data_IF_911192911742
#
_entry.id   IF_911192911742
#
_cell.length_a   1.000
_cell.length_b   1.000
_cell.length_c   1.000
_cell.angle_alpha   90.00
_cell.angle_beta   90.00
_cell.angle_gamma   90.00
#
_symmetry.space_group_name_H-M   'P 1'
#
loop_
_entity.id
_entity.type
_entity.pdbx_description
1 polymer ?
#
# COMPACT_ATOMS: atom_id res chain seq x y z
N UNK A 1 45.35 -50.95 61.02
CA UNK A 1 44.03 -51.05 60.85
C UNK A 1 43.30 -50.24 60.06
N UNK A 2 43.32 -49.63 59.12
CA UNK A 2 42.57 -49.21 57.61
C UNK A 2 41.16 -48.98 57.96
N UNK A 3 41.15 -47.38 57.87
CA UNK A 3 39.89 -47.05 57.50
C UNK A 3 39.78 -45.62 56.14
N UNK A 4 39.77 -46.33 55.46
CA UNK A 4 39.58 -45.24 53.74
C UNK A 4 38.30 -43.88 54.05
N UNK A 5 38.77 -43.28 53.70
CA UNK A 5 37.93 -41.65 54.04
C UNK A 5 37.96 -41.37 52.04
N UNK A 6 36.38 -41.81 52.05
CA UNK A 6 35.84 -41.41 50.69
C UNK A 6 35.55 -40.07 50.54
N UNK A 7 36.37 -39.42 49.78
CA UNK A 7 36.18 -37.90 48.82
C UNK A 7 34.50 -37.63 48.19
N UNK A 8 33.81 -37.28 48.64
CA UNK A 8 32.86 -36.79 47.41
C UNK A 8 32.95 -35.26 47.09
N UNK A 9 33.02 -35.63 45.64
CA UNK A 9 33.33 -34.49 44.87
C UNK A 9 31.96 -33.81 44.35
N UNK A 10 31.73 -33.00 45.35
CA UNK A 10 30.12 -31.87 44.36
C UNK A 10 30.96 -31.37 43.29
N UNK A 11 30.28 -31.61 42.16
CA UNK A 11 30.48 -31.42 40.79
C UNK A 11 28.85 -30.12 40.79
N UNK A 12 29.55 -28.91 41.53
CA UNK A 12 28.44 -27.48 40.92
C UNK A 12 28.44 -27.36 39.38
N UNK A 13 27.53 -27.68 38.75
CA UNK A 13 27.49 -27.14 37.31
C UNK A 13 26.61 -25.84 37.45
N UNK A 14 27.59 -24.79 37.08
CA UNK A 14 27.33 -23.45 36.65
C UNK A 14 26.53 -23.31 35.72
N UNK A 15 25.06 -23.16 35.65
CA UNK A 15 24.83 -22.90 34.34
C UNK A 15 24.89 -21.37 33.48
N UNK A 16 25.69 -21.12 33.05
CA UNK A 16 25.93 -20.06 31.83
C UNK A 16 24.35 -19.65 31.72
N UNK A 17 23.56 -18.82 31.90
CA UNK A 17 22.66 -17.85 31.51
C UNK A 17 23.40 -17.25 30.30
N UNK A 18 22.65 -17.71 28.99
CA UNK A 18 23.32 -16.88 27.90
C UNK A 18 22.36 -15.69 28.10
N UNK A 19 22.55 -14.99 28.71
CA UNK A 19 21.50 -13.18 28.83
C UNK A 19 21.64 -12.67 27.17
N UNK A 20 20.80 -12.67 26.12
CA UNK A 20 20.57 -12.39 24.88
C UNK A 20 20.57 -11.05 25.16
N UNK A 21 21.53 -10.26 24.91
CA UNK A 21 21.67 -9.24 25.23
C UNK A 21 20.71 -8.23 24.48
N UNK A 22 19.74 -8.16 24.44
CA UNK A 22 18.63 -6.77 23.66
C UNK A 22 19.53 -5.93 23.18
N UNK A 23 19.53 -5.33 22.05
CA UNK A 23 19.97 -4.43 21.28
C UNK A 23 20.13 -3.17 22.55
N UNK A 24 20.77 -2.28 22.25
CA UNK A 24 20.59 -1.34 23.26
C UNK A 24 19.48 -0.61 23.08
N UNK A 25 18.41 -0.60 21.96
CA UNK A 25 17.36 0.36 22.27
C UNK A 25 16.05 -0.17 23.41
N UNK A 26 16.93 0.05 24.27
CA UNK A 26 15.94 0.15 25.87
C UNK A 26 14.87 1.00 25.66
N UNK A 27 14.99 1.89 24.57
CA UNK A 27 14.15 3.23 24.63
C UNK A 27 12.88 2.84 23.66
N UNK A 28 11.70 2.54 23.06
CA UNK A 28 10.96 2.50 22.48
C UNK A 28 11.20 3.61 21.50
N UNK A 29 11.63 2.87 20.59
CA UNK A 29 11.59 3.53 18.91
C UNK A 29 10.45 4.74 18.96
N UNK A 30 10.69 5.87 18.99
CA UNK A 30 10.26 6.94 18.23
C UNK A 30 10.09 7.11 16.93
N UNK A 31 8.71 6.92 16.36
CA UNK A 31 8.35 7.61 15.25
C UNK A 31 7.35 8.27 15.06
N UNK A 32 7.78 9.45 13.90
CA UNK A 32 6.94 10.39 13.57
C UNK A 32 6.24 10.51 12.30
N UNK A 33 4.68 11.49 12.34
CA UNK A 33 4.27 10.68 10.50
C UNK A 33 3.71 12.43 10.52
N UNK A 34 3.99 12.89 9.14
CA UNK A 34 3.74 14.19 8.53
C UNK A 34 2.46 14.08 7.70
N UNK A 35 1.22 14.48 7.43
CA UNK A 35 0.40 14.26 6.74
C UNK A 35 -0.22 15.66 6.35
N UNK A 36 -0.56 15.45 5.30
CA UNK A 36 -0.90 16.87 4.34
C UNK A 36 -2.58 17.30 4.58
N UNK A 37 -3.10 16.43 4.79
CA UNK A 37 -4.55 16.68 5.18
C UNK A 37 -4.83 16.00 6.28
N UNK A 38 -6.39 15.64 6.49
CA UNK A 38 -7.18 15.57 7.89
C UNK A 38 -6.85 14.12 7.98
N UNK A 39 -6.83 14.21 9.58
CA UNK A 39 -6.67 12.34 9.96
C UNK A 39 -8.21 11.91 10.28
N UNK A 40 -9.93 12.81 9.51
CA UNK A 40 -10.91 12.18 9.78
C UNK A 40 -11.34 12.25 7.77
N UNK A 41 -10.58 12.49 6.91
CA UNK A 41 -10.91 12.38 5.53
C UNK A 41 -11.50 11.63 4.88
N UNK A 42 -11.26 10.18 6.09
CA UNK A 42 -11.90 8.79 5.41
C UNK A 42 -11.31 8.58 3.72
N UNK A 43 -9.85 8.77 3.82
CA UNK A 43 -9.07 8.48 2.45
C UNK A 43 -7.96 8.06 2.99
N UNK A 44 -6.85 9.29 2.40
CA UNK A 44 -5.27 8.75 2.16
C UNK A 44 -4.63 9.31 3.91
N UNK A 45 -5.33 10.40 4.32
CA UNK A 45 -4.66 10.74 5.75
C UNK A 45 -4.88 10.24 6.69
N UNK A 46 -6.42 10.04 6.84
CA UNK A 46 -6.48 9.12 7.98
C UNK A 46 -6.22 7.64 7.82
N UNK A 47 -5.91 7.17 6.73
CA UNK A 47 -5.26 5.49 6.57
C UNK A 47 -3.98 5.82 6.69
N UNK A 48 -3.02 6.64 6.83
CA UNK A 48 -1.97 6.56 7.25
C UNK A 48 -1.68 6.83 8.92
N UNK A 49 -2.96 7.68 9.35
CA UNK A 49 -3.32 8.18 10.72
C UNK A 49 -3.26 6.57 12.16
N UNK A 50 -4.54 5.83 11.09
CA UNK A 50 -4.49 4.49 11.18
C UNK A 50 -3.51 3.49 11.69
N UNK A 51 -3.15 3.55 10.48
CA UNK A 51 -1.20 2.63 10.35
C UNK A 51 -0.65 2.70 11.40
N UNK A 52 -0.10 4.50 11.60
CA UNK A 52 0.63 4.64 13.14
C UNK A 52 -0.04 4.56 14.28
N UNK A 53 -1.24 4.51 14.54
CA UNK A 53 -1.59 3.78 15.67
C UNK A 53 -1.58 2.15 15.68
N UNK A 54 -1.59 1.40 14.77
CA UNK A 54 -1.65 0.23 14.73
C UNK A 54 -0.16 -0.21 15.06
N UNK A 55 0.64 0.45 14.53
CA UNK A 55 2.14 0.01 14.69
C UNK A 55 2.63 0.55 15.90
N UNK A 56 1.48 1.39 16.71
CA UNK A 56 1.81 1.47 18.45
C UNK A 56 1.56 0.62 18.89
N UNK A 57 0.39 -0.03 18.86
CA UNK A 57 -0.15 -1.25 19.20
C UNK A 57 0.31 -2.30 18.90
N UNK A 58 0.73 -2.80 17.81
CA UNK A 58 1.74 -4.11 17.39
C UNK A 58 2.80 -4.35 17.81
N UNK A 59 4.00 -2.68 17.65
CA UNK A 59 4.54 -3.06 17.76
C UNK A 59 5.64 -1.87 18.88
N UNK A 60 4.74 -1.49 19.45
CA UNK A 60 5.28 -1.11 21.13
C UNK A 60 6.16 0.70 20.73
N UNK A 61 6.02 1.05 19.63
CA UNK A 61 6.74 2.26 19.50
C UNK A 61 5.87 3.46 19.90
N UNK A 62 7.04 4.51 20.61
CA UNK A 62 6.22 6.12 20.56
C UNK A 62 6.08 6.47 18.96
N UNK A 63 5.00 7.28 19.19
CA UNK A 63 4.56 8.10 18.27
C UNK A 63 3.69 9.24 18.60
N UNK A 64 3.80 10.52 17.13
CA UNK A 64 3.65 11.29 16.79
C UNK A 64 3.11 11.61 15.60
N UNK A 65 2.53 12.48 15.35
CA UNK A 65 1.85 12.86 14.15
C UNK A 65 1.72 14.86 14.10
N UNK A 66 1.93 15.19 12.96
CA UNK A 66 1.14 16.64 11.91
C UNK A 66 0.67 16.12 11.14
N UNK A 67 -0.56 17.06 11.13
CA UNK A 67 -1.62 17.10 10.01
C UNK A 67 -2.08 18.64 9.64
N UNK A 68 -2.66 17.93 8.40
CA UNK A 68 -2.76 19.59 7.71
C UNK A 68 -0.81 20.42 7.21
N UNK A 69 -0.20 19.31 6.97
CA UNK A 69 1.14 20.42 6.70
C UNK A 69 1.32 20.23 5.27
N UNK A 70 0.94 21.97 5.13
CA UNK A 70 0.76 22.74 3.50
C UNK A 70 2.53 21.92 2.97
N UNK A 71 2.73 21.92 1.91
CA UNK A 71 3.97 21.88 1.12
C UNK A 71 5.10 22.48 1.63
N UNK A 72 4.99 24.15 1.43
CA UNK A 72 5.93 24.87 1.97
C UNK A 72 6.58 24.41 3.42
N UNK A 73 5.94 23.74 4.32
CA UNK A 73 5.91 23.67 5.69
C UNK A 73 6.25 22.21 6.21
N UNK A 74 6.20 20.94 4.88
CA UNK A 74 6.44 19.90 5.03
C UNK A 74 8.30 19.45 5.51
N UNK A 75 9.06 20.47 4.82
CA UNK A 75 10.70 20.11 5.16
C UNK A 75 10.98 20.26 6.50
N UNK A 76 10.38 21.75 7.14
CA UNK A 76 10.71 22.18 8.37
C UNK A 76 9.70 20.94 9.76
N UNK A 77 8.53 20.97 9.32
CA UNK A 77 7.83 19.52 10.08
C UNK A 77 8.58 18.36 10.50
N UNK A 78 9.53 18.13 9.27
CA UNK A 78 9.69 16.53 9.51
C UNK A 78 11.31 17.05 9.93
N UNK A 79 12.29 18.22 9.30
CA UNK A 79 13.40 18.26 10.43
C UNK A 79 12.77 18.85 11.70
N UNK A 80 11.63 19.16 12.28
CA UNK A 80 11.64 19.37 13.89
C UNK A 80 11.78 18.24 14.52
N UNK A 81 11.16 16.88 13.89
CA UNK A 81 10.94 15.48 14.56
C UNK A 81 12.37 15.33 14.48
N UNK A 82 13.41 15.29 13.45
CA UNK A 82 14.57 15.07 13.70
C UNK A 82 14.93 15.50 14.78
N UNK A 83 15.11 16.75 14.96
CA UNK A 83 15.47 17.64 15.95
C UNK A 83 15.05 16.88 17.28
N UNK A 84 14.42 16.38 17.75
CA UNK A 84 14.08 15.59 18.76
C UNK A 84 13.61 14.55 19.02
N UNK A 85 15.08 14.26 17.97
CA UNK A 85 15.14 12.94 18.13
C UNK A 85 14.51 11.84 17.63
N UNK A 86 13.52 11.72 16.86
CA UNK A 86 12.48 10.92 15.98
C UNK A 86 13.60 9.67 15.42
N UNK A 87 13.49 8.44 15.75
CA UNK A 87 14.29 7.69 14.91
C UNK A 87 13.74 7.55 13.39
N UNK A 88 12.20 7.55 13.19
CA UNK A 88 11.67 7.63 12.25
C UNK A 88 10.57 8.65 11.89
N UNK A 89 11.34 8.86 10.87
CA UNK A 89 10.01 9.95 10.59
C UNK A 89 9.31 9.82 9.11
N UNK A 90 8.07 9.62 8.74
CA UNK A 90 7.63 9.28 7.86
C UNK A 90 6.95 10.73 7.08
N UNK A 91 7.10 10.98 5.95
CA UNK A 91 5.97 11.73 5.27
C UNK A 91 5.06 10.93 4.52
N UNK A 92 3.85 11.50 4.69
CA UNK A 92 2.74 10.30 4.20
C UNK A 92 2.26 11.00 2.71
N UNK A 93 3.31 10.55 1.84
CA UNK A 93 2.52 11.40 0.59
C UNK A 93 3.53 11.53 -0.73
N UNK A 94 3.86 11.23 -1.91
CA UNK A 94 4.73 11.16 -2.50
C UNK A 94 5.12 12.73 -2.98
N UNK A 95 4.25 13.76 -2.44
CA UNK A 95 4.90 15.02 -2.28
C UNK A 95 5.60 15.63 -1.43
N UNK A 96 6.07 14.68 -0.54
CA UNK A 96 6.93 14.97 0.48
C UNK A 96 8.55 14.34 0.76
N UNK A 97 8.85 14.12 -0.89
CA UNK A 97 9.98 13.29 -1.52
C UNK A 97 10.78 14.21 -1.69
N UNK A 98 10.60 15.65 -1.95
CA UNK A 98 11.35 16.66 -1.89
C UNK A 98 11.59 17.23 -0.34
N UNK A 99 10.73 17.38 0.29
CA UNK A 99 11.22 17.74 1.90
C UNK A 99 11.97 16.42 2.47
N UNK A 100 12.15 15.33 2.08
CA UNK A 100 12.65 14.36 3.16
C UNK A 100 14.38 14.57 2.20
N UNK A 101 14.12 14.79 1.21
CA UNK A 101 15.98 15.13 0.18
C UNK A 101 16.96 16.21 1.00
N UNK A 102 15.86 17.20 1.12
CA UNK A 102 16.31 18.41 2.10
C UNK A 102 16.63 17.77 2.96
N UNK A 103 16.01 17.39 4.02
CA UNK A 103 16.29 17.15 5.08
C UNK A 103 17.42 16.08 5.63
N UNK A 104 17.33 14.71 5.04
CA UNK A 104 17.78 13.60 5.85
C UNK A 104 19.98 13.91 5.59
N UNK A 105 20.37 14.53 4.75
CA UNK A 105 21.58 14.83 4.98
C UNK A 105 22.36 15.50 6.08
N UNK A 106 21.15 16.44 6.77
CA UNK A 106 21.64 17.38 8.27
C UNK A 106 21.25 16.39 9.40
N UNK A 107 20.12 15.24 9.45
CA UNK A 107 19.63 14.00 10.31
C UNK A 107 20.33 13.01 9.86
N UNK A 108 21.74 12.25 9.81
CA UNK A 108 21.57 11.40 9.71
C UNK A 108 21.70 10.00 10.26
N UNK A 109 21.09 10.20 11.54
CA UNK A 109 21.14 9.31 12.77
C UNK A 109 19.61 8.97 12.69
N UNK A 110 18.30 9.78 11.80
CA UNK A 110 17.25 9.63 11.49
C UNK A 110 17.14 8.80 10.11
N UNK A 111 15.77 7.87 10.25
CA UNK A 111 15.86 7.36 8.93
C UNK A 111 14.18 8.14 8.43
N UNK A 112 14.09 8.54 7.30
CA UNK A 112 12.92 9.25 6.35
C UNK A 112 12.50 8.10 5.81
N UNK A 113 11.24 8.04 5.68
CA UNK A 113 10.28 7.26 4.84
C UNK A 113 9.01 7.72 4.17
N UNK A 114 9.01 8.01 2.75
CA UNK A 114 8.02 8.37 1.79
C UNK A 114 7.34 7.63 1.64
N UNK A 115 5.61 7.78 1.95
CA UNK A 115 4.83 6.97 1.48
C UNK A 115 4.67 7.29 0.03
N UNK A 116 3.74 6.72 -1.20
CA UNK A 116 3.79 6.87 -2.39
C UNK A 116 5.54 7.70 -2.75
N UNK A 117 6.47 7.77 -1.87
CA UNK A 117 7.96 7.82 -2.59
C UNK A 117 8.42 7.07 -3.75
N UNK A 118 8.68 8.21 -4.41
CA UNK A 118 10.10 6.53 -5.50
C UNK A 118 11.24 6.59 -5.32
N UNK A 119 11.97 7.36 -4.55
CA UNK A 119 13.43 7.63 -4.63
C UNK A 119 13.75 7.33 -3.14
N UNK A 120 15.01 6.31 -3.33
CA UNK A 120 15.75 6.16 -2.08
C UNK A 120 17.12 6.75 -1.80
N UNK A 121 18.13 6.61 -0.81
CA UNK A 121 18.95 7.44 -0.39
C UNK A 121 19.83 6.99 1.11
N UNK A 122 20.58 7.66 1.34
CA UNK A 122 21.28 6.85 3.06
C UNK A 122 20.83 6.72 3.82
N UNK A 123 19.85 8.27 3.87
CA UNK A 123 18.62 7.49 5.06
C UNK A 123 17.10 7.69 4.71
N UNK A 124 17.14 7.67 3.49
CA UNK A 124 15.72 7.64 3.36
C UNK A 124 15.44 6.45 2.46
N UNK A 125 13.95 6.18 2.58
CA UNK A 125 13.40 4.97 2.25
C UNK A 125 12.42 5.48 1.64
N UNK A 126 11.56 4.96 0.71
CA UNK A 126 10.60 5.14 -0.18
C UNK A 126 9.57 3.74 0.04
N UNK A 127 8.57 3.48 0.47
CA UNK A 127 7.31 3.27 -0.16
C UNK A 127 6.72 3.33 -0.67
N UNK A 128 6.44 2.45 -1.83
CA UNK A 128 5.32 2.25 -2.98
C UNK A 128 4.94 1.27 -3.24
N UNK A 129 3.73 0.99 -4.28
CA UNK A 129 2.94 -0.06 -4.26
C UNK A 129 3.27 -0.73 -6.19
N UNK A 130 3.74 -1.83 -6.08
CA UNK A 130 3.73 -2.32 -7.86
C UNK A 130 2.19 -2.47 -8.31
N UNK A 131 1.90 -0.70 -8.95
CA UNK A 131 0.41 -0.84 -9.30
C UNK A 131 0.37 -1.31 -10.66
N UNK A 132 1.57 -1.32 -11.17
CA UNK A 132 1.65 -2.23 -12.97
C UNK A 132 0.86 -3.75 -12.04
N UNK A 133 1.58 -4.56 -11.48
CA UNK A 133 0.55 -5.83 -11.34
C UNK A 133 -0.76 -6.10 -11.57
N UNK A 134 -1.31 -5.09 -10.78
CA UNK A 134 -2.63 -5.41 -10.19
C UNK A 134 -3.51 -4.49 -11.52
N UNK A 135 -2.96 -3.57 -12.02
CA UNK A 135 -3.76 -2.93 -12.87
C UNK A 135 -3.85 -4.13 -14.43
N UNK A 136 -3.15 -4.83 -14.83
CA UNK A 136 -3.05 -5.99 -15.57
C UNK A 136 -3.87 -6.46 -15.39
N UNK A 137 -4.19 -7.17 -14.00
CA UNK A 137 -4.68 -8.41 -13.07
C UNK A 137 -6.12 -7.89 -13.32
N UNK A 138 -6.61 -6.95 -12.73
CA UNK A 138 -8.02 -6.09 -12.69
C UNK A 138 -8.32 -6.25 -14.45
N UNK A 139 -7.34 -5.77 -15.37
CA UNK A 139 -7.49 -6.04 -17.16
C UNK A 139 -8.14 -6.67 -17.40
N UNK A 140 -7.03 -8.05 -17.07
CA UNK A 140 -7.21 -9.28 -17.07
C UNK A 140 -8.51 -9.98 -17.56
N UNK A 141 -9.56 -9.74 -15.79
CA UNK A 141 -10.61 -10.05 -15.42
C UNK A 141 -11.73 -9.65 -16.27
N UNK A 142 -11.26 -8.15 -16.63
CA UNK A 142 -12.13 -7.63 -17.06
C UNK A 142 -12.48 -8.01 -18.46
N UNK A 143 -11.08 -8.08 -19.43
CA UNK A 143 -11.10 -8.86 -20.38
C UNK A 143 -12.13 -10.11 -21.14
N UNK A 144 -11.77 -10.93 -19.99
CA UNK A 144 -12.73 -12.27 -19.44
C UNK A 144 -13.93 -11.69 -19.62
N UNK A 145 -14.75 -10.59 -18.53
CA UNK A 145 -15.64 -10.66 -18.53
C UNK A 145 -16.63 -9.86 -19.44
N UNK A 146 -16.11 -8.74 -19.66
CA UNK A 146 -16.82 -8.53 -20.81
C UNK A 146 -17.88 -8.53 -21.83
N UNK A 147 -19.12 -7.93 -22.10
CA UNK A 147 -19.91 -8.64 -23.59
C UNK A 147 -19.26 -7.63 -24.73
N UNK A 148 -19.32 -6.70 -24.06
CA UNK A 148 -18.79 -5.57 -25.40
C UNK A 148 -17.78 -5.22 -26.41
N UNK A 149 -16.70 -6.07 -25.47
CA UNK A 149 -15.53 -5.66 -25.69
C UNK A 149 -14.78 -4.33 -25.31
N UNK A 150 -15.73 -3.60 -24.17
CA UNK A 150 -15.44 -2.50 -24.20
C UNK A 150 -15.07 -1.83 -22.50
N UNK A 151 -14.24 -1.68 -22.09
CA UNK A 151 -14.15 -0.87 -20.23
C UNK A 151 -13.53 0.01 -20.02
N UNK A 152 -14.33 0.26 -18.93
CA UNK A 152 -13.71 1.91 -18.43
C UNK A 152 -12.41 1.66 -17.56
N UNK A 153 -11.65 2.67 -17.62
CA UNK A 153 -10.96 3.09 -16.32
C UNK A 153 -11.54 4.34 -16.11
N UNK A 154 -11.13 5.14 -14.30
CA UNK A 154 -11.31 6.57 -14.18
C UNK A 154 -10.59 6.43 -13.16
N UNK A 155 -9.63 7.54 -13.19
CA UNK A 155 -8.47 8.57 -12.39
C UNK A 155 -8.78 9.43 -11.66
N UNK A 156 -8.26 10.31 -10.75
CA UNK A 156 -8.31 11.34 -10.07
C UNK A 156 -7.49 12.18 -11.16
N UNK A 157 -6.36 11.98 -10.88
CA UNK A 157 -5.12 12.91 -11.38
C UNK A 157 -4.17 11.88 -12.47
N UNK A 158 -3.29 12.93 -13.63
CA UNK A 158 -2.76 12.63 -14.16
C UNK A 158 -1.28 12.41 -13.58
N UNK A 159 -1.08 11.52 -12.43
CA UNK A 159 0.17 11.09 -11.79
C UNK A 159 0.87 9.60 -11.92
N UNK A 160 1.62 9.58 -11.39
CA UNK A 160 2.76 8.27 -11.75
C UNK A 160 2.03 6.76 -11.79
N UNK A 161 1.40 6.58 -10.30
CA UNK A 161 0.15 5.75 -9.93
C UNK A 161 -0.91 5.44 -10.76
N UNK A 162 -1.58 6.77 -11.69
CA UNK A 162 -2.79 6.21 -12.43
C UNK A 162 -2.28 6.01 -13.97
N UNK A 163 -1.50 6.34 -13.97
CA UNK A 163 -0.48 5.89 -15.30
C UNK A 163 -0.38 4.88 -15.14
N UNK A 164 0.60 4.59 -14.55
CA UNK A 164 0.78 2.92 -14.14
C UNK A 164 -0.19 1.99 -14.42
N UNK A 165 -1.29 2.02 -13.26
CA UNK A 165 -2.01 1.50 -13.52
C UNK A 165 -3.89 1.39 -14.50
N UNK A 166 -3.46 2.39 -15.04
CA UNK A 166 -4.11 2.44 -16.27
C UNK A 166 -3.66 1.98 -17.77
N UNK A 167 -2.01 2.02 -18.04
CA UNK A 167 -2.01 1.15 -18.93
C UNK A 167 -1.66 0.00 -18.77
N UNK A 168 -1.27 -0.43 -17.64
CA UNK A 168 -1.27 -1.99 -17.58
C UNK A 168 -2.80 -2.55 -17.39
N UNK A 169 -3.55 -1.70 -16.70
CA UNK A 169 -4.86 -2.21 -17.06
C UNK A 169 -5.31 -2.41 -18.39
N UNK A 170 -5.11 -1.41 -19.35
CA UNK A 170 -5.28 -1.77 -20.96
C UNK A 170 -4.34 -2.89 -21.48
N UNK A 171 -3.29 -3.09 -21.06
CA UNK A 171 -2.18 -4.42 -21.57
C UNK A 171 -2.83 -5.72 -21.03
N UNK A 172 -3.39 -5.64 -20.09
CA UNK A 172 -3.93 -6.89 -19.32
C UNK A 172 -5.73 -6.98 -19.90
N UNK A 173 -6.32 -6.74 -20.18
CA UNK A 173 -7.77 -5.93 -21.05
C UNK A 173 -7.14 -6.81 -22.48
N UNK A 174 -6.83 -5.95 -22.71
CA UNK A 174 -5.94 -6.57 -24.35
C UNK A 174 -5.62 -8.02 -24.45
N UNK A 175 -4.57 -8.60 -23.21
CA UNK A 175 -4.22 -9.68 -23.48
C UNK A 175 -5.41 -11.22 -23.07
N UNK A 176 -6.64 -10.65 -22.48
CA UNK A 176 -7.82 -11.07 -22.40
C UNK A 176 -8.56 -11.40 -23.48
N UNK A 177 -8.14 -10.58 -24.42
CA UNK A 177 -9.14 -10.53 -25.59
C UNK A 177 -10.09 -9.23 -26.05
N UNK A 178 -10.16 -8.42 -24.98
CA UNK A 178 -10.88 -6.78 -24.47
C UNK A 178 -10.12 -5.55 -25.77
N UNK A 179 -11.53 -4.90 -26.49
CA UNK A 179 -11.00 -4.48 -27.59
C UNK A 179 -10.39 -2.72 -27.34
N UNK A 180 -11.36 -2.44 -25.94
CA UNK A 180 -11.28 -1.07 -26.26
C UNK A 180 -11.38 -0.34 -24.63
N UNK A 181 -10.41 0.77 -24.08
CA UNK A 181 -10.38 0.73 -22.53
C UNK A 181 -10.79 2.34 -22.60
N UNK A 182 -11.97 2.90 -22.38
CA UNK A 182 -12.02 4.11 -22.40
C UNK A 182 -11.35 4.78 -20.96
N UNK A 183 -10.48 5.69 -21.24
CA UNK A 183 -10.19 6.01 -19.88
C UNK A 183 -10.63 7.74 -19.88
N UNK A 184 -10.65 8.29 -18.44
CA UNK A 184 -11.40 9.53 -17.73
C UNK A 184 -10.36 9.87 -17.03
N UNK A 185 -10.24 10.91 -16.62
CA UNK A 185 -9.67 11.49 -15.13
C UNK A 185 -10.58 12.68 -14.63
N UNK A 186 -10.71 12.92 -13.95
CA UNK A 186 -11.70 13.61 -12.69
C UNK A 186 -11.02 14.84 -12.42
N UNK A 187 -9.83 15.34 -12.50
CA UNK A 187 -9.27 16.09 -11.78
C UNK A 187 -9.51 16.45 -10.27
N UNK A 188 -10.04 15.25 -9.51
CA UNK A 188 -10.32 15.11 -8.66
C UNK A 188 -10.05 13.95 -7.76
N UNK A 189 -10.04 13.78 -6.25
CA UNK A 189 -10.39 12.04 -5.58
C UNK A 189 -11.97 11.98 -5.20
N UNK A 190 -11.80 13.13 -4.65
CA UNK A 190 -12.80 12.63 -3.41
C UNK A 190 -14.52 13.26 -4.13
N UNK A 191 -14.41 14.02 -5.55
CA UNK A 191 -15.90 14.49 -5.58
C UNK A 191 -16.86 12.83 -5.94
N UNK A 192 -18.06 12.74 -5.62
CA UNK A 192 -18.43 11.66 -5.58
C UNK A 192 -19.38 11.95 -7.02
N UNK A 193 -19.69 13.23 -7.29
CA UNK A 193 -20.55 13.28 -8.86
C UNK A 193 -19.65 13.40 -9.57
N UNK A 194 -18.94 13.94 -9.78
CA UNK A 194 -18.04 13.69 -10.87
C UNK A 194 -17.27 12.23 -10.84
N UNK A 195 -17.40 11.26 -10.04
CA UNK A 195 -16.68 9.92 -10.51
C UNK A 195 -18.34 9.35 -10.71
N UNK A 196 -19.35 9.50 -10.37
CA UNK A 196 -20.45 8.68 -11.33
C UNK A 196 -20.89 9.20 -12.60
N UNK A 197 -20.64 10.97 -13.08
CA UNK A 197 -20.50 11.32 -14.61
C UNK A 197 -19.74 10.68 -15.08
N UNK A 198 -18.25 10.53 -14.57
CA UNK A 198 -17.74 9.51 -15.66
C UNK A 198 -17.98 8.56 -15.66
N UNK A 199 -18.26 7.69 -14.48
CA UNK A 199 -18.76 6.46 -14.92
C UNK A 199 -19.93 6.23 -15.73
N UNK A 200 -20.96 6.98 -15.81
CA UNK A 200 -21.84 7.00 -16.63
C UNK A 200 -21.75 7.20 -18.29
N UNK A 201 -20.97 8.18 -18.33
CA UNK A 201 -20.44 8.72 -19.40
C UNK A 201 -19.59 7.40 -20.05
N UNK A 202 -18.82 6.81 -19.76
CA UNK A 202 -18.32 5.26 -20.36
C UNK A 202 -19.15 4.00 -20.35
N UNK A 203 -20.28 4.08 -19.64
CA UNK A 203 -21.57 3.47 -19.54
C UNK A 203 -21.92 3.47 -21.22
N UNK A 204 -22.47 5.21 -21.17
CA UNK A 204 -23.03 5.35 -22.24
C UNK A 204 -22.22 5.23 -23.13
N UNK A 205 -20.75 5.03 -23.28
CA UNK A 205 -20.04 4.67 -24.87
C UNK A 205 -19.80 3.34 -24.85
N UNK A 206 -20.91 2.35 -23.93
CA UNK A 206 -20.68 0.99 -24.30
C UNK A 206 -19.83 -0.03 -23.22
N UNK A 207 -18.89 0.78 -22.26
CA UNK A 207 -18.25 -0.09 -21.04
C UNK A 207 -19.61 -0.77 -20.35
N UNK A 208 -19.19 -2.32 -20.13
CA UNK A 208 -19.87 -2.59 -19.14
C UNK A 208 -18.84 -3.49 -17.90
N UNK A 209 -17.60 -3.08 -17.98
CA UNK A 209 -16.92 -3.54 -17.17
C UNK A 209 -15.94 -1.24 -16.53
N UNK A 210 -16.45 -1.10 -15.51
CA UNK A 210 -15.60 -0.19 -15.14
C UNK A 210 -14.32 0.00 -13.77
N UNK A 211 -13.11 0.12 -14.36
CA UNK A 211 -12.67 0.21 -13.07
C UNK A 211 -12.02 2.25 -12.16
N UNK A 212 -12.78 2.08 -11.73
CA UNK A 212 -12.45 3.36 -11.01
C UNK A 212 -11.46 3.43 -9.76
N UNK A 213 -10.41 4.30 -10.25
CA UNK A 213 -9.11 4.46 -9.00
C UNK A 213 -8.92 5.73 -8.21
N UNK A 214 -10.27 6.14 -7.75
CA UNK A 214 -10.17 7.21 -6.93
C UNK A 214 -10.28 7.19 -5.60
N UNK A 215 -10.32 7.67 -4.61
CA UNK A 215 -10.71 7.90 -3.44
C UNK A 215 -12.37 8.07 -2.96
N UNK A 216 -12.50 9.18 -2.40
CA UNK A 216 -14.17 9.11 -2.31
C UNK A 216 -14.84 8.96 -3.40
N UNK A 217 -14.54 9.30 -4.40
CA UNK A 217 -14.87 9.71 -5.59
C UNK A 217 -15.51 8.10 -6.39
N UNK A 218 -14.73 7.17 -6.07
CA UNK A 218 -15.12 6.05 -6.44
C UNK A 218 -16.82 5.30 -5.53
N UNK A 219 -17.24 5.87 -4.54
CA UNK A 219 -18.58 5.60 -4.32
C UNK A 219 -19.36 5.98 -5.41
N UNK A 220 -19.27 7.05 -5.83
CA UNK A 220 -20.40 7.80 -7.22
C UNK A 220 -19.95 6.68 -8.36
N UNK A 221 -18.68 6.18 -8.42
CA UNK A 221 -18.69 5.71 -9.99
C UNK A 221 -19.31 3.98 -9.62
N UNK A 222 -19.06 3.43 -7.80
CA UNK A 222 -19.98 1.95 -7.84
C UNK A 222 -21.38 2.81 -7.97
N UNK A 223 -21.77 3.61 -7.62
CA UNK A 223 -23.14 3.45 -7.56
C UNK A 223 -23.98 3.40 -8.93
N UNK A 224 -23.53 4.36 -9.90
CA UNK A 224 -23.10 4.59 -10.90
C UNK A 224 -23.33 3.06 -12.16
N UNK A 225 -22.27 2.14 -11.79
CA UNK A 225 -22.07 0.73 -12.25
C UNK A 225 -23.40 -0.55 -11.24
N UNK A 226 -23.73 0.06 -9.84
CA UNK A 226 -25.05 -0.84 -9.70
C UNK A 226 -26.00 -0.40 -10.40
N UNK A 227 -26.56 1.09 -10.53
CA UNK A 227 -27.92 1.48 -11.43
C UNK A 227 -27.69 0.94 -12.49
N UNK A 228 -26.87 0.94 -13.33
CA UNK A 228 -26.71 0.12 -14.91
C UNK A 228 -26.49 -0.93 -14.94
N UNK A 229 -26.32 -2.05 -13.80
CA UNK A 229 -25.77 -3.63 -14.00
C UNK A 229 -24.78 -3.90 -14.76
N UNK A 230 -23.96 -3.22 -14.70
CA UNK A 230 -22.36 -3.38 -15.43
C UNK A 230 -21.65 -3.58 -13.93
N UNK A 231 -20.73 -3.90 -14.53
CA UNK A 231 -19.02 -4.66 -13.36
C UNK A 231 -18.34 -3.49 -13.24
N UNK A 232 -17.99 -3.61 -12.15
CA UNK A 232 -16.53 -2.75 -11.20
C UNK A 232 -16.07 -3.54 -10.87
N UNK A 233 -14.73 -3.14 -10.23
CA UNK A 233 -13.72 -3.15 -9.65
C UNK A 233 -13.98 -2.24 -8.17
N UNK A 234 -13.04 -3.29 -6.72
CA UNK A 234 -12.84 -1.99 -5.70
C UNK A 234 -10.77 -2.02 -5.89
N UNK A 235 -11.10 -1.02 -5.18
CA UNK A 235 -9.64 -0.29 -4.74
C UNK A 235 -9.22 -0.22 -3.54
N UNK A 236 -8.42 -0.27 -2.96
CA UNK A 236 -7.54 -0.15 -1.44
C UNK A 236 -8.59 -1.32 -0.31
N UNK A 237 -9.75 -1.44 -0.72
CA UNK A 237 -10.18 -2.45 0.21
C UNK A 237 -10.53 -3.53 -0.50
N UNK A 238 -11.71 -4.79 0.14
CA UNK A 238 -12.12 -5.68 -0.33
C UNK A 238 -13.43 -5.16 -0.73
N UNK A 239 -13.62 -4.59 -1.78
CA UNK A 239 -14.98 -3.46 -2.14
C UNK A 239 -16.51 -4.71 -2.08
N UNK A 240 -16.16 -6.16 -2.42
CA UNK A 240 -16.79 -6.68 -2.40
C UNK A 240 -18.20 -6.89 -1.43
N UNK A 241 -17.23 -6.92 -0.29
CA UNK A 241 -18.34 -6.44 1.26
C UNK A 241 -19.33 -5.54 1.35
N UNK A 242 -19.27 -4.53 0.52
CA UNK A 242 -20.49 -3.62 0.70
C UNK A 242 -20.90 -3.25 -0.74
N UNK A 243 -20.35 -3.86 -2.11
CA UNK A 243 -21.19 -3.80 -3.38
C UNK A 243 -20.78 -5.25 -4.15
N UNK A 244 -21.55 -6.59 -3.34
CA UNK A 244 -21.21 -7.43 -3.90
C UNK A 244 -21.88 -8.04 -5.64
N UNK A 245 -23.23 -7.13 -5.73
CA UNK A 245 -23.82 -7.22 -7.17
C UNK A 245 -23.14 -6.56 -7.86
N UNK A 246 -21.86 -5.67 -7.82
CA UNK A 246 -21.32 -4.59 -8.91
C UNK A 246 -19.75 -4.98 -9.26
N UNK A 247 -19.13 -5.25 -7.64
CA UNK A 247 -17.91 -5.50 -7.73
C UNK A 247 -17.28 -6.99 -8.11
N UNK A 248 -16.55 -7.05 -9.02
CA UNK A 248 -16.20 -8.73 -9.67
C UNK A 248 -14.90 -8.83 -8.84
N UNK A 249 -13.78 -7.97 -8.42
CA UNK A 249 -12.61 -8.24 -7.27
C UNK A 249 -12.00 -6.76 -7.11
N UNK A 250 -11.42 -7.02 -6.14
CA UNK A 250 -10.51 -5.85 -5.89
C UNK A 250 -8.78 -5.19 -6.02
N UNK A 251 -8.27 -4.54 -6.11
CA UNK A 251 -7.12 -4.65 -5.99
C UNK A 251 -6.90 -3.65 -4.49
N UNK A 252 -5.94 -4.15 -3.45
CA UNK A 252 -5.63 -4.33 -2.06
C UNK A 252 -4.37 -3.33 -2.06
N UNK A 253 -4.64 -2.04 -1.97
CA UNK A 253 -3.09 -1.44 -1.67
C UNK A 253 -3.23 -1.34 0.39
N UNK A 254 -2.29 -1.81 1.20
CA UNK A 254 -2.59 -1.52 2.44
C UNK A 254 -1.69 -1.05 3.02
N UNK A 255 -1.78 0.61 3.00
CA UNK A 255 -0.95 1.34 3.69
C UNK A 255 -0.30 1.18 4.92
N UNK A 256 -1.55 0.44 5.52
CA UNK A 256 -0.86 -0.42 7.09
C UNK A 256 -0.47 -1.18 7.60
N UNK A 257 -0.36 -2.32 6.10
CA UNK A 257 0.12 -3.48 6.03
C UNK A 257 1.95 -2.81 5.80
N UNK A 258 2.10 -2.04 4.53
CA UNK A 258 3.21 -1.70 4.32
C UNK A 258 4.06 -1.08 5.53
N UNK A 259 3.25 -0.49 6.38
CA UNK A 259 3.62 0.61 7.54
C UNK A 259 4.24 -0.25 8.43
N UNK A 260 3.44 -1.18 8.61
CA UNK A 260 4.29 -2.28 9.71
C UNK A 260 5.71 -3.25 9.52
N UNK A 261 5.17 -3.20 8.21
CA UNK A 261 6.41 -3.87 7.41
C UNK A 261 8.02 -3.44 7.60
N UNK A 262 7.68 -2.07 6.83
CA UNK A 262 9.27 -1.39 6.74
C UNK A 262 9.48 -0.89 8.25
N UNK A 263 8.14 -0.45 9.30
CA UNK A 263 8.78 0.07 10.91
C UNK A 263 9.37 -1.64 11.45
N UNK A 264 9.26 -2.63 10.96
CA UNK A 264 9.41 -3.77 11.28
C UNK A 264 10.47 -3.65 11.38
N UNK A 265 11.22 -3.61 9.85
CA UNK A 265 12.63 -3.34 9.33
C UNK A 265 13.29 -2.42 9.74
N UNK A 266 12.68 -1.60 10.30
CA UNK A 266 13.54 -0.40 10.94
C UNK A 266 13.88 -0.64 12.25
N UNK A 267 13.08 -1.53 13.39
CA UNK A 267 13.27 -1.88 14.50
C UNK A 267 14.47 -3.12 14.30
N UNK A 268 14.55 -3.98 13.39
CA UNK A 268 15.14 -5.11 12.92
C UNK A 268 16.88 -4.08 13.06
N UNK A 269 16.67 -2.77 12.82
CA UNK A 269 18.01 -2.37 11.81
C UNK A 269 18.11 -2.93 10.55
N UNK A 270 17.48 -3.54 9.80
CA UNK A 270 17.16 -4.07 8.46
C UNK A 270 16.81 -2.54 7.42
N UNK A 271 15.86 -1.45 7.83
CA UNK A 271 15.88 -0.72 6.72
C UNK A 271 16.89 0.00 6.53
N UNK A 272 16.62 0.03 4.75
CA UNK A 272 17.80 0.38 4.62
C UNK A 272 17.23 1.53 3.77
N UNK A 273 18.07 2.46 3.03
CA UNK A 273 17.46 3.22 2.32
C UNK A 273 17.57 3.32 0.34
N UNK A 274 16.43 2.69 0.35
CA UNK A 274 15.97 2.49 -0.86
C UNK A 274 14.75 2.42 -1.14
N UNK A 275 14.12 2.35 -2.19
CA UNK A 275 12.80 1.96 -2.66
C UNK A 275 12.08 0.63 -2.29
N UNK A 276 11.04 0.65 -1.30
CA UNK A 276 10.30 -0.71 -1.00
C UNK A 276 8.98 -0.29 -1.76
N UNK A 277 9.42 -1.52 -3.13
CA UNK A 277 8.40 -1.69 -3.95
C UNK A 277 7.09 -3.29 -3.17
N UNK A 278 5.64 -2.96 -2.99
CA UNK A 278 4.84 -3.74 -2.10
C UNK A 278 4.38 -4.23 -3.38
N UNK A 279 4.32 -5.65 -3.71
CA UNK A 279 4.00 -6.25 -4.50
C UNK A 279 3.08 -7.57 -3.98
N UNK A 280 2.98 -7.94 -5.17
CA UNK A 280 1.74 -9.58 -5.04
C UNK A 280 2.87 -11.05 -3.84
N UNK A 281 3.87 -10.28 -4.05
CA UNK A 281 5.10 -10.92 -2.84
C UNK A 281 4.72 -10.70 -1.63
N UNK A 282 4.39 -9.26 -1.16
CA UNK A 282 4.04 -8.96 0.43
C UNK A 282 2.09 -8.61 0.14
N UNK A 283 1.39 -10.04 0.61
CA UNK A 283 -0.03 -9.73 0.75
C UNK A 283 -0.37 -8.92 1.92
N UNK A 284 0.66 -9.23 3.04
CA UNK A 284 0.14 -7.93 3.98
C UNK A 284 -0.08 -6.28 3.39
N UNK A 285 0.89 -6.33 2.48
CA UNK A 285 0.43 -4.80 1.72
C UNK A 285 -0.16 -4.83 0.65
N UNK A 286 -0.10 -5.50 -0.44
CA UNK A 286 -0.60 -5.43 -1.52
C UNK A 286 -1.07 -7.12 -1.78
N UNK A 287 -2.35 -6.96 -2.40
CA UNK A 287 -3.38 -8.28 -2.53
C UNK A 287 -4.13 -8.20 -3.45
N UNK A 288 -4.68 -9.71 -3.92
CA UNK A 288 -6.12 -9.55 -4.66
C UNK A 288 -7.02 -9.20 -3.37
N UNK A 289 -8.59 -9.14 -3.81
CA UNK A 289 -9.32 -9.30 -3.15
C UNK A 289 -9.91 -10.59 -3.37
N UNK A 290 -11.33 -10.50 -2.74
CA UNK A 290 -12.42 -12.05 -3.11
C UNK A 290 -12.88 -11.92 -4.78
N UNK A 291 -12.87 -12.66 -5.11
CA UNK A 291 -13.61 -12.90 -6.80
C UNK A 291 -14.68 -12.92 -6.11
N UNK A 292 -15.88 -12.47 -7.20
CA UNK A 292 -17.22 -12.32 -6.88
C UNK A 292 -17.33 -14.11 -7.92
N UNK A 293 -18.55 -14.28 -7.10
CA UNK A 293 -18.95 -15.77 -7.64
C UNK A 293 -19.49 -15.66 -9.13
N UNK A 294 -19.96 -14.47 -9.31
CA UNK A 294 -19.82 -14.57 -11.49
C UNK A 294 -18.66 -14.51 -11.76
N UNK A 295 -17.23 -14.10 -11.48
CA UNK A 295 -16.27 -14.33 -12.00
C UNK A 295 -16.04 -16.02 -12.86
N UNK A 296 -15.83 -17.01 -13.70
CA UNK A 296 -15.96 -18.18 -13.48
C UNK A 296 -14.87 -18.61 -12.75
N UNK A 297 -14.75 -19.81 -12.28
CA UNK A 297 -13.39 -20.74 -11.51
C UNK A 297 -12.07 -20.07 -12.53
N UNK A 298 -12.48 -20.84 -13.90
CA UNK A 298 -11.71 -21.11 -14.65
C UNK A 298 -10.70 -19.58 -14.98
N UNK A 299 -11.25 -18.45 -14.99
CA UNK A 299 -11.18 -17.05 -15.09
C UNK A 299 -10.33 -16.75 -13.88
N UNK A 300 -10.85 -17.52 -12.45
CA UNK A 300 -10.26 -16.69 -11.18
C UNK A 300 -8.35 -17.71 -11.37
N UNK A 301 -8.65 -19.04 -11.76
CA UNK A 301 -7.69 -19.83 -11.91
C UNK A 301 -6.08 -19.35 -12.80
N UNK A 302 -6.79 -19.02 -13.82
CA UNK A 302 -6.02 -18.05 -15.04
C UNK A 302 -5.06 -16.68 -14.27
N UNK A 303 -5.87 -15.90 -13.61
CA UNK A 303 -5.51 -15.15 -12.52
C UNK A 303 -4.64 -15.04 -11.43
N UNK A 304 -4.83 -16.31 -10.94
CA UNK A 304 -4.08 -16.55 -10.12
C UNK A 304 -2.55 -17.46 -10.21
N UNK A 305 -2.70 -17.80 -11.66
CA UNK A 305 -1.23 -18.66 -11.85
C UNK A 305 -0.89 -16.99 -12.81
N UNK A 306 -1.39 -16.08 -13.36
CA UNK A 306 -0.53 -14.94 -13.88
C UNK A 306 0.11 -13.88 -12.52
N UNK A 307 -0.57 -14.06 -11.55
CA UNK A 307 -0.24 -13.97 -10.10
C UNK A 307 1.01 -14.31 -9.93
N UNK A 308 1.16 -15.46 -9.75
CA UNK A 308 2.45 -16.48 -9.42
C UNK A 308 3.31 -16.15 -10.65
N UNK A 309 3.37 -16.22 -11.65
CA UNK A 309 4.51 -15.88 -12.77
C UNK A 309 4.80 -14.15 -12.68
N UNK A 310 4.09 -13.08 -11.54
CA UNK A 310 4.57 -12.03 -11.81
C UNK A 310 5.15 -12.05 -10.52
N UNK A 311 4.95 -12.78 -9.37
CA UNK A 311 5.86 -13.11 -8.08
C UNK A 311 6.88 -14.04 -8.42
N UNK A 312 7.14 -14.20 -9.52
CA UNK A 312 8.46 -14.94 -9.93
C UNK A 312 9.16 -14.11 -11.05
N UNK A 313 8.81 -12.76 -11.32
CA UNK A 313 9.48 -12.20 -12.18
C UNK A 313 9.38 -12.97 -13.70
N UNK A 314 8.49 -13.79 -14.32
CA UNK A 314 8.54 -14.21 -15.26
C UNK A 314 7.64 -13.32 -16.08
N UNK A 315 6.61 -13.00 -15.53
CA UNK A 315 5.65 -11.88 -16.31
C UNK A 315 5.95 -10.48 -15.58
N UNK A 316 6.26 -9.81 -16.28
CA UNK A 316 6.58 -8.09 -16.02
C UNK A 316 5.65 -7.15 -16.70
N UNK A 317 4.50 -6.76 -16.69
CA UNK A 317 3.29 -5.88 -16.70
C UNK A 317 3.75 -4.48 -17.00
#
# INVERSE_FOLDING_TARGET
MIMSKRSFLTLSGAALAFAVARPAWAQAMKVAIVMPGNITDKSWTQSGYEGILQAKEKLGIEIAYSEKVVQADQAEAMADYARRGYNVVIGHGGEFQDAASRVASRYPDTLFVVNNGQEGGDNIASADFNFRQFGYLMGYVAGKMTKTGKAGWIGGQKIKFSLDLNSSYEEGFKAAGGQEVLTAYTNDWDDIAKGKEAALNQISQGADVIFPTMDNAVIGSLQACKEKGVWAFGLYYDAIVDWPETVLQSAIFDIKGAMLTYLQLAIDGKLEGKNYNFDLSTPEAARLGTFNPAVPKEVQDEVLALAEKMKSGELKP
#
